data_IF_715863910662
#
_entry.id   IF_715863910662
#
_cell.length_a   1.000
_cell.length_b   1.000
_cell.length_c   1.000
_cell.angle_alpha   90.00
_cell.angle_beta   90.00
_cell.angle_gamma   90.00
#
_symmetry.space_group_name_H-M   'P 1'
#
loop_
_entity.id
_entity.type
_entity.pdbx_description
1 polymer ?
#
# COMPACT_ATOMS: atom_id res chain seq x y z
N UNK A 1 14.82 -1.22 33.77
CA UNK A 1 15.68 -1.11 32.36
C UNK A 1 15.62 -1.98 31.43
N UNK A 2 15.88 -3.39 31.88
CA UNK A 2 15.92 -4.54 30.73
C UNK A 2 14.21 -4.90 30.72
N UNK A 3 13.53 -5.40 31.80
CA UNK A 3 12.10 -5.03 31.15
C UNK A 3 11.46 -3.71 30.50
N UNK A 4 12.36 -2.83 30.59
CA UNK A 4 11.33 -1.62 29.79
C UNK A 4 11.82 -1.65 28.50
N UNK A 5 13.08 -2.28 27.95
CA UNK A 5 13.77 -2.39 26.81
C UNK A 5 13.41 -3.69 26.16
N UNK A 6 12.98 -5.15 26.97
CA UNK A 6 12.06 -5.92 26.08
C UNK A 6 11.06 -5.64 25.93
N UNK A 7 9.89 -4.93 26.69
CA UNK A 7 8.54 -4.34 26.32
C UNK A 7 9.00 -3.61 24.85
N UNK A 8 10.21 -2.44 24.83
CA UNK A 8 9.90 -2.03 23.74
C UNK A 8 10.48 -2.20 22.34
N UNK A 9 11.17 -3.22 22.35
CA UNK A 9 11.54 -4.34 21.55
C UNK A 9 10.74 -5.17 21.32
N UNK A 10 10.03 -6.36 21.85
CA UNK A 10 8.30 -6.91 21.41
C UNK A 10 7.67 -6.07 20.61
N UNK A 11 7.25 -4.67 21.35
CA UNK A 11 6.11 -3.89 20.50
C UNK A 11 6.51 -3.75 19.30
N UNK A 12 7.94 -3.42 18.90
CA UNK A 12 8.74 -3.18 17.40
C UNK A 12 8.45 -4.64 16.44
N UNK A 13 8.97 -5.76 17.14
CA UNK A 13 8.31 -7.00 16.53
C UNK A 13 6.70 -7.30 16.15
N UNK A 14 6.37 -6.87 17.32
CA UNK A 14 4.73 -7.08 16.68
C UNK A 14 4.12 -6.19 15.96
N UNK A 15 4.78 -4.44 15.73
CA UNK A 15 4.28 -3.92 14.79
C UNK A 15 5.02 -4.47 13.18
N UNK A 16 6.29 -4.71 13.20
CA UNK A 16 6.96 -5.23 11.79
C UNK A 16 6.19 -6.29 11.73
N UNK A 17 5.79 -7.35 12.12
CA UNK A 17 4.68 -8.38 12.21
C UNK A 17 3.74 -8.03 11.45
N UNK A 18 2.85 -7.34 11.97
CA UNK A 18 1.78 -6.63 11.62
C UNK A 18 1.90 -5.87 10.11
N UNK A 19 3.02 -5.06 10.01
CA UNK A 19 3.07 -4.39 8.89
C UNK A 19 3.42 -5.24 7.68
N UNK A 20 3.95 -6.14 7.80
CA UNK A 20 4.90 -7.53 6.75
C UNK A 20 3.05 -8.05 6.67
N UNK A 21 2.69 -8.53 7.25
CA UNK A 21 0.71 -9.31 7.02
C UNK A 21 0.38 -8.75 6.49
N UNK A 22 0.15 -7.16 7.07
CA UNK A 22 -0.81 -6.60 6.29
C UNK A 22 -0.54 -6.00 4.68
N UNK A 23 1.04 -5.65 4.70
CA UNK A 23 1.53 -5.72 3.26
C UNK A 23 1.45 -6.56 2.36
N UNK A 24 1.78 -7.82 2.78
CA UNK A 24 1.42 -9.27 2.29
C UNK A 24 -0.03 -9.21 1.16
N UNK A 25 -1.10 -8.79 1.79
CA UNK A 25 -2.38 -8.69 1.11
C UNK A 25 -2.37 -7.39 0.16
N UNK A 26 -1.14 -6.91 -0.44
CA UNK A 26 -0.66 -5.79 -1.45
C UNK A 26 0.14 -6.30 -2.45
N UNK A 27 0.30 -6.24 -3.72
CA UNK A 27 0.73 -6.69 -4.84
C UNK A 27 2.12 -5.60 -5.13
N UNK A 28 3.59 -5.84 -4.95
CA UNK A 28 4.35 -5.35 -4.89
C UNK A 28 4.69 -4.65 -6.90
N UNK A 29 4.30 -3.22 -7.12
CA UNK A 29 4.41 -2.96 -8.38
C UNK A 29 5.43 -2.43 -9.06
N UNK A 30 6.22 -1.81 -7.69
CA UNK A 30 7.50 -1.15 -8.21
C UNK A 30 8.80 -1.67 -6.79
N UNK A 31 9.75 -1.32 -6.92
CA UNK A 31 10.92 -2.22 -5.88
C UNK A 31 12.12 -1.79 -6.73
N UNK A 32 12.29 -0.51 -5.71
CA UNK A 32 13.86 0.24 -5.86
C UNK A 32 14.68 -0.15 -4.48
N UNK A 33 16.28 -0.56 -4.73
CA UNK A 33 16.91 -0.54 -3.89
C UNK A 33 18.04 0.04 -3.84
N UNK A 34 18.60 0.79 -3.05
CA UNK A 34 19.76 1.46 -2.82
C UNK A 34 20.54 1.13 -1.55
N UNK A 35 21.32 -0.01 -1.42
CA UNK A 35 21.93 -0.58 -0.20
C UNK A 35 21.18 -1.15 0.71
N UNK A 36 21.30 -0.99 1.63
CA UNK A 36 20.27 -1.44 2.70
C UNK A 36 18.86 -0.35 2.84
N UNK A 37 18.38 0.75 2.21
CA UNK A 37 17.45 1.63 1.48
C UNK A 37 16.40 0.85 0.70
N UNK A 38 15.56 0.07 0.88
CA UNK A 38 14.14 -0.35 -0.46
C UNK A 38 13.26 0.96 -0.16
N UNK A 39 12.67 1.26 -1.78
CA UNK A 39 11.39 2.25 -1.68
C UNK A 39 10.61 1.10 -2.93
N UNK A 40 9.25 0.67 -1.76
CA UNK A 40 8.65 -0.19 -2.63
C UNK A 40 7.44 0.64 -3.02
N UNK A 41 6.29 0.20 -4.09
CA UNK A 41 4.89 0.93 -4.34
C UNK A 41 4.24 -0.29 -4.53
N UNK A 42 3.42 -0.76 -3.45
CA UNK A 42 2.72 -1.58 -3.33
C UNK A 42 1.14 -1.03 -3.77
N UNK A 43 0.29 -2.36 -4.38
CA UNK A 43 -1.08 -2.24 -4.69
C UNK A 43 -1.92 -3.00 -3.97
N UNK A 44 -3.12 -2.24 -4.00
CA UNK A 44 -3.96 -3.08 -3.79
C UNK A 44 -5.47 -2.70 -4.41
N UNK A 45 -6.64 -3.97 -4.69
CA UNK A 45 -7.70 -3.42 -5.62
C UNK A 45 -8.44 -4.25 -4.92
N UNK A 46 -9.72 -3.40 -4.69
CA UNK A 46 -11.05 -3.96 -3.25
C UNK A 46 -11.91 -2.95 -3.40
N UNK A 47 -13.25 -3.81 -2.87
CA UNK A 47 -14.55 -2.94 -2.89
C UNK A 47 -14.70 -2.48 -1.23
N UNK A 48 -14.50 -1.14 -1.80
CA UNK A 48 -14.09 -0.73 -0.32
C UNK A 48 -15.66 0.11 0.60
N UNK A 49 -16.33 -0.07 1.32
CA UNK A 49 -17.34 0.60 1.81
C UNK A 49 -17.15 2.19 2.66
N UNK A 50 -17.48 3.00 1.92
CA UNK A 50 -17.70 4.60 2.03
C UNK A 50 -18.52 4.50 3.32
N UNK A 51 -18.32 6.14 3.99
CA UNK A 51 -19.31 5.96 4.57
C UNK A 51 -20.83 6.79 3.92
N UNK A 52 -22.21 5.98 4.95
CA UNK A 52 -23.51 6.58 3.87
C UNK A 52 -23.43 7.29 3.50
N UNK A 53 -23.01 8.74 3.95
CA UNK A 53 -22.90 10.20 3.13
C UNK A 53 -22.32 10.38 1.78
N UNK A 54 -21.77 9.02 1.17
CA UNK A 54 -20.90 9.39 0.45
C UNK A 54 -21.83 8.15 -0.73
N UNK A 55 -21.93 7.11 -0.09
CA UNK A 55 -22.62 5.99 -0.89
C UNK A 55 -22.67 5.13 -0.14
N UNK A 56 -23.69 4.24 -0.30
CA UNK A 56 -25.05 3.10 0.51
C UNK A 56 -24.25 1.60 0.17
N UNK A 57 -23.66 1.40 -1.22
CA UNK A 57 -22.92 0.58 -1.80
C UNK A 57 -20.98 0.46 -1.78
N UNK A 58 -20.97 -0.75 -1.55
CA UNK A 58 -19.36 -0.63 -1.76
C UNK A 58 -18.78 0.03 -3.11
N UNK A 59 -17.91 0.35 -2.99
CA UNK A 59 -17.40 1.18 -4.77
C UNK A 59 -15.70 0.29 -4.38
N UNK A 60 -15.37 0.17 -6.00
CA UNK A 60 -14.08 -0.15 -6.44
C UNK A 60 -13.12 0.96 -5.99
N UNK A 61 -12.07 0.35 -5.31
CA UNK A 61 -10.95 1.43 -5.37
C UNK A 61 -9.78 0.61 -5.58
N UNK A 62 -8.85 1.11 -6.07
CA UNK A 62 -7.66 0.88 -5.97
C UNK A 62 -6.36 1.95 -5.23
N UNK A 63 -5.96 1.63 -4.69
CA UNK A 63 -5.04 2.06 -3.47
C UNK A 63 -3.54 1.50 -3.66
N UNK A 64 -2.55 2.77 -3.32
CA UNK A 64 -0.98 2.44 -3.86
C UNK A 64 -0.51 2.68 -2.49
N UNK A 65 0.54 1.79 -1.58
CA UNK A 65 0.74 1.95 -0.67
C UNK A 65 2.84 2.46 -1.12
N UNK A 66 2.92 3.73 -0.67
CA UNK A 66 4.40 3.99 -0.76
C UNK A 66 4.85 3.48 0.70
N UNK A 67 6.66 2.36 0.42
CA UNK A 67 7.07 2.05 1.68
C UNK A 67 8.57 2.28 1.77
N UNK A 68 9.00 2.73 2.55
CA UNK A 68 10.14 2.78 3.02
C UNK A 68 10.77 1.84 3.79
N UNK A 69 11.83 1.06 3.75
CA UNK A 69 12.37 -0.08 4.64
C UNK A 69 13.91 0.27 4.73
N UNK A 70 14.70 0.49 5.57
CA UNK A 70 15.78 -0.34 5.78
C UNK A 70 16.33 -1.71 6.66
N UNK A 71 17.14 -2.28 6.02
CA UNK A 71 17.34 -3.73 6.31
C UNK A 71 15.99 -4.84 6.33
N UNK A 72 15.17 -4.10 5.30
CA UNK A 72 13.62 -5.22 5.93
C UNK A 72 13.12 -4.92 6.91
N UNK A 73 13.20 -3.83 7.04
CA UNK A 73 12.70 -3.44 8.97
C UNK A 73 11.15 -1.69 7.89
N UNK A 74 10.32 -1.56 8.33
CA UNK A 74 9.48 -0.76 7.48
C UNK A 74 9.31 0.45 8.59
N UNK A 75 9.94 1.21 7.95
CA UNK A 75 10.39 2.49 8.59
C UNK A 75 9.24 3.31 8.42
N UNK A 76 8.88 3.33 7.26
CA UNK A 76 7.51 4.36 6.85
C UNK A 76 6.17 4.12 6.03
N UNK A 77 5.19 4.29 5.36
CA UNK A 77 4.35 4.17 4.68
C UNK A 77 3.44 4.97 4.87
N UNK A 78 2.84 5.53 2.94
CA UNK A 78 2.48 6.42 2.67
C UNK A 78 1.02 5.83 1.91
N UNK A 79 -0.20 5.99 2.37
CA UNK A 79 -1.10 5.65 1.56
C UNK A 79 -2.00 6.44 0.63
N UNK A 80 -2.00 6.18 -0.76
CA UNK A 80 -3.45 6.87 -1.47
C UNK A 80 -4.46 6.09 -2.26
N UNK A 81 -5.71 6.35 -1.98
CA UNK A 81 -6.82 5.48 -2.68
C UNK A 81 -7.26 6.35 -3.00
N UNK A 82 -7.77 6.09 -4.57
CA UNK A 82 -8.27 6.69 -5.51
C UNK A 82 -9.76 5.74 -6.37
N UNK A 83 -10.87 6.13 -6.43
CA UNK A 83 -11.88 6.25 -6.75
C UNK A 83 -11.63 5.12 -8.36
N UNK A 84 -12.67 4.02 -8.43
CA UNK A 84 -12.60 3.12 -9.63
C UNK A 84 -14.22 3.55 -10.20
N UNK A 85 -14.37 3.40 -11.79
CA UNK A 85 -15.29 3.58 -12.82
C UNK A 85 -16.01 2.30 -12.05
N UNK A 86 -17.54 2.30 -11.75
CA UNK A 86 -18.52 1.07 -11.96
C UNK A 86 -18.18 0.03 -12.76
N UNK A 87 -17.85 0.58 -13.85
CA UNK A 87 -17.46 -0.53 -15.10
C UNK A 87 -16.31 -1.37 -14.55
N UNK A 88 -15.53 -1.11 -13.53
CA UNK A 88 -14.20 -2.18 -12.97
C UNK A 88 -14.66 -2.78 -12.16
N UNK A 89 -15.86 -3.37 -11.50
CA UNK A 89 -16.39 -4.24 -11.25
C UNK A 89 -16.77 -5.21 -11.49
N UNK A 90 -16.90 -5.61 -12.47
CA UNK A 90 -16.79 -7.02 -13.81
C UNK A 90 -15.38 -7.36 -13.44
N UNK A 91 -14.52 -6.81 -13.40
CA UNK A 91 -12.84 -7.23 -13.92
C UNK A 91 -11.84 -6.53 -13.04
N UNK A 92 -12.43 -6.67 -11.46
CA UNK A 92 -12.25 -5.64 -10.47
C UNK A 92 -10.52 -6.59 -10.39
N UNK A 93 -10.07 -7.69 -10.57
CA UNK A 93 -8.75 -8.65 -9.96
C UNK A 93 -7.93 -8.59 -11.44
N UNK A 94 -8.49 -7.96 -12.42
CA UNK A 94 -7.87 -7.96 -13.93
C UNK A 94 -7.83 -6.43 -14.17
N UNK A 95 -7.56 -5.41 -13.21
CA UNK A 95 -7.15 -4.00 -13.28
C UNK A 95 -5.87 -3.97 -12.91
N UNK A 96 -5.41 -3.55 -14.38
CA UNK A 96 -4.00 -3.60 -14.41
C UNK A 96 -3.34 -2.29 -13.49
N UNK A 97 -2.44 -1.88 -13.10
CA UNK A 97 -1.85 -0.85 -12.34
C UNK A 97 -1.16 0.01 -13.16
N UNK A 98 -1.42 0.09 -14.62
CA UNK A 98 -1.44 1.04 -16.19
C UNK A 98 -2.42 1.49 -15.87
N UNK A 99 -3.93 0.90 -16.04
CA UNK A 99 -4.95 1.59 -16.74
C UNK A 99 -5.30 3.04 -15.93
N UNK A 100 -5.34 3.01 -14.62
CA UNK A 100 -5.78 4.11 -13.79
C UNK A 100 -4.75 5.06 -13.13
N UNK A 101 -2.99 4.53 -13.60
CA UNK A 101 -1.90 4.89 -13.47
C UNK A 101 -1.85 6.56 -12.93
N UNK A 102 -2.46 7.50 -14.20
CA UNK A 102 -2.81 8.76 -14.13
C UNK A 102 -3.27 9.41 -12.90
N UNK A 103 -4.43 8.76 -12.50
CA UNK A 103 -5.13 9.20 -10.71
C UNK A 103 -4.21 8.74 -9.95
N UNK A 104 -2.91 8.81 -9.94
CA UNK A 104 -2.38 8.65 -8.62
C UNK A 104 -1.17 9.91 -9.21
N UNK A 105 -0.71 10.78 -8.01
CA UNK A 105 0.30 11.12 -7.89
C UNK A 105 2.04 10.67 -8.39
N UNK A 106 2.68 10.98 -9.53
CA UNK A 106 3.64 10.90 -10.24
C UNK A 106 4.96 9.98 -9.12
N UNK A 107 4.96 10.05 -7.70
CA UNK A 107 5.57 9.06 -7.00
C UNK A 107 5.26 7.71 -6.60
N UNK A 108 3.69 7.52 -7.04
CA UNK A 108 3.18 6.18 -7.03
C UNK A 108 3.19 5.95 -8.28
N UNK A 109 3.35 6.29 -9.65
CA UNK A 109 2.83 6.06 -11.00
C UNK A 109 4.41 4.83 -11.30
N UNK A 110 3.79 3.71 -11.88
CA UNK A 110 4.15 2.70 -12.31
C UNK A 110 5.59 3.17 -13.27
N UNK A 111 5.02 3.71 -14.57
CA UNK A 111 6.29 4.34 -15.15
C UNK A 111 6.86 5.98 -14.57
N UNK A 112 7.74 5.92 -13.87
CA UNK A 112 8.54 7.56 -13.36
C UNK A 112 8.74 7.77 -15.33
N UNK A 113 8.05 8.76 -15.40
CA UNK A 113 8.55 9.69 -16.35
C UNK A 113 10.67 9.98 -16.51
N UNK A 114 11.05 9.13 -17.14
CA UNK A 114 12.73 9.36 -17.21
C UNK A 114 12.66 10.78 -17.46
#
# INVERSE_FOLDING_TARGET
MLTTLLVIVAAFALRELYLEHWLGRSVCIRKQRQGWMAVEVRRRVAMERLPSSVSDYPVPREERILVNRLAGVVLWHREVSVGLPLSACDHLQDVTAQEFDRAFPSWLRVKSAG
#
